data_IF_137268260702
#
_entry.id   IF_137268260702
#
_cell.length_a   1.000
_cell.length_b   1.000
_cell.length_c   1.000
_cell.angle_alpha   90.00
_cell.angle_beta   90.00
_cell.angle_gamma   90.00
#
_symmetry.space_group_name_H-M   'P 1'
#
loop_
_entity.id
_entity.type
_entity.pdbx_description
1 polymer ?
#
# COMPACT_ATOMS: atom_id res chain seq x y z
N UNK A 1 12.99 -13.51 31.08
CA UNK A 1 12.43 -12.86 30.75
C UNK A 1 12.46 -11.68 29.61
N UNK A 2 12.18 -12.68 28.50
CA UNK A 2 12.35 -11.87 27.10
C UNK A 2 11.66 -10.86 26.49
N UNK A 3 12.77 -10.11 25.50
CA UNK A 3 11.82 -8.41 25.29
C UNK A 3 10.07 -8.39 25.30
N UNK A 4 9.70 -7.18 25.78
CA UNK A 4 8.04 -7.19 25.74
C UNK A 4 7.55 -6.03 24.71
N UNK A 5 8.83 -5.53 23.97
CA UNK A 5 9.01 -4.22 23.26
C UNK A 5 8.13 -4.87 21.76
N UNK A 6 7.53 -4.19 21.15
CA UNK A 6 6.99 -4.84 19.81
C UNK A 6 7.03 -3.23 18.92
N UNK A 7 7.37 -3.19 17.73
CA UNK A 7 7.45 -2.07 17.32
C UNK A 7 5.88 -2.07 16.23
N UNK A 8 5.13 -1.34 15.88
CA UNK A 8 4.15 -1.02 15.42
C UNK A 8 4.38 -0.50 13.95
N UNK A 9 3.89 -0.48 12.31
CA UNK A 9 3.79 0.08 11.38
C UNK A 9 2.58 1.25 11.73
N UNK A 10 2.58 2.39 11.54
CA UNK A 10 1.28 3.28 11.21
C UNK A 10 1.39 3.90 10.08
N UNK A 11 0.30 3.91 8.95
CA UNK A 11 -0.04 4.51 7.61
C UNK A 11 -1.39 5.69 7.69
N UNK A 12 -1.40 7.06 7.42
CA UNK A 12 -1.63 7.91 7.67
C UNK A 12 -1.47 8.54 5.74
N UNK A 13 -2.51 8.22 4.91
CA UNK A 13 -2.68 8.97 3.56
C UNK A 13 -3.64 10.40 3.40
N UNK A 14 -3.11 10.70 3.44
CA UNK A 14 -3.92 12.27 2.86
C UNK A 14 -4.21 12.63 1.51
N UNK A 15 -5.00 12.82 0.83
CA UNK A 15 -5.22 13.36 -0.71
C UNK A 15 -4.97 14.65 -0.14
N UNK A 16 -3.73 14.99 -1.22
CA UNK A 16 -3.43 16.77 -1.29
C UNK A 16 -4.06 17.29 -2.36
N UNK A 17 -4.70 17.01 -2.94
CA UNK A 17 -6.11 17.65 -4.24
C UNK A 17 -6.98 18.58 -3.93
N UNK A 18 -7.12 19.36 -4.74
CA UNK A 18 -8.60 20.43 -4.55
C UNK A 18 -9.51 19.67 -5.57
N UNK A 19 -10.51 19.14 -5.53
CA UNK A 19 -11.50 18.98 -5.94
C UNK A 19 -12.58 17.54 -5.78
N UNK A 20 -13.15 16.21 -6.37
CA UNK A 20 -14.04 15.50 -5.70
C UNK A 20 -13.47 15.10 -4.95
N UNK A 21 -14.05 14.51 -4.40
CA UNK A 21 -14.13 13.51 -3.31
C UNK A 21 -13.21 12.20 -3.49
N UNK A 22 -11.74 12.45 -2.98
CA UNK A 22 -10.70 11.16 -3.39
C UNK A 22 -11.51 9.90 -2.96
N UNK A 23 -10.71 8.75 -3.67
CA UNK A 23 -11.27 7.73 -3.53
C UNK A 23 -9.79 7.08 -2.05
N UNK A 24 -10.56 6.78 -1.24
CA UNK A 24 -9.66 6.19 0.18
C UNK A 24 -9.33 5.22 -0.20
N UNK A 25 -8.02 5.20 0.25
CA UNK A 25 -7.33 3.98 0.40
C UNK A 25 -7.29 3.03 1.05
N UNK A 26 -7.37 1.58 1.00
CA UNK A 26 -8.22 0.52 1.38
C UNK A 26 -7.34 -1.04 1.40
N UNK A 27 -6.31 -1.09 1.02
CA UNK A 27 -5.23 -1.88 1.55
C UNK A 27 -3.69 -1.06 1.35
N UNK A 28 -2.58 -1.80 2.21
CA UNK A 28 -1.72 -1.06 2.06
C UNK A 28 -0.37 -2.41 2.07
N UNK A 29 0.84 -1.95 2.03
CA UNK A 29 2.20 -2.80 2.36
C UNK A 29 3.22 -2.65 2.19
N UNK A 30 4.21 -2.71 3.21
CA UNK A 30 5.30 -1.86 3.57
C UNK A 30 6.23 -3.19 2.76
N UNK A 31 6.98 -2.44 1.77
CA UNK A 31 8.15 -3.00 1.23
C UNK A 31 9.13 -4.01 2.53
N UNK A 32 9.38 -5.01 2.65
CA UNK A 32 11.09 -5.56 3.81
C UNK A 32 11.67 -5.18 4.03
N UNK A 33 12.87 -4.11 3.15
CA UNK A 33 13.80 -3.65 2.94
C UNK A 33 13.94 -2.58 2.43
N UNK A 34 13.26 -2.43 1.76
CA UNK A 34 13.28 -0.80 0.96
C UNK A 34 12.48 0.03 1.48
N UNK A 35 12.49 1.88 1.51
CA UNK A 35 11.68 2.42 1.88
C UNK A 35 10.36 2.59 0.75
N UNK A 36 10.02 1.98 0.66
CA UNK A 36 8.81 1.69 -0.08
C UNK A 36 7.55 1.18 0.36
N UNK A 37 5.78 1.57 0.17
CA UNK A 37 5.06 1.74 0.40
C UNK A 37 4.08 1.54 -0.61
N UNK A 38 3.41 0.43 -1.10
CA UNK A 38 2.44 -0.18 -1.82
C UNK A 38 0.88 0.13 -1.26
N UNK A 39 0.35 0.55 -2.28
CA UNK A 39 -1.37 1.68 -1.64
C UNK A 39 -2.21 0.92 -2.88
N UNK A 40 -3.88 0.52 -2.09
CA UNK A 40 -4.51 0.56 -3.25
C UNK A 40 -5.40 1.22 -3.14
N UNK A 41 -5.89 2.07 -4.37
CA UNK A 41 -6.93 3.24 -3.98
C UNK A 41 -7.73 2.63 -5.24
N UNK A 42 -9.16 2.62 -5.30
CA UNK A 42 -10.23 1.65 -6.46
C UNK A 42 -9.55 0.68 -7.34
N UNK A 43 -9.16 1.10 -8.33
CA UNK A 43 -8.19 -0.10 -9.23
C UNK A 43 -7.11 -0.37 -9.31
N UNK A 44 -6.43 0.80 -8.33
CA UNK A 44 -4.69 1.25 -9.05
C UNK A 44 -4.46 0.87 -7.53
N UNK A 45 -2.65 0.29 -7.72
CA UNK A 45 -1.73 0.12 -6.94
C UNK A 45 -1.14 1.17 -6.85
N UNK A 46 -0.71 1.74 -6.00
CA UNK A 46 0.29 3.24 -6.11
C UNK A 46 1.45 2.74 -5.11
N UNK A 47 2.61 2.92 -5.44
CA UNK A 47 4.06 2.64 -4.88
C UNK A 47 4.48 4.56 -4.66
N UNK A 48 4.80 4.47 -2.99
CA UNK A 48 5.16 5.70 -2.50
C UNK A 48 6.64 5.26 -2.31
N UNK A 49 7.72 6.27 -2.32
CA UNK A 49 8.82 6.29 -1.28
C UNK A 49 8.26 7.00 -0.09
N UNK A 50 8.62 6.18 0.93
CA UNK A 50 8.30 6.27 2.27
C UNK A 50 9.00 7.51 3.15
N UNK A 51 9.85 7.54 2.75
CA UNK A 51 10.83 8.25 3.56
C UNK A 51 10.24 10.16 2.73
N UNK A 52 9.49 10.33 1.96
CA UNK A 52 9.44 11.30 1.10
C UNK A 52 7.93 11.60 1.28
N UNK A 53 7.24 10.56 0.94
CA UNK A 53 5.94 10.69 0.62
C UNK A 53 5.66 10.76 -1.19
N UNK A 54 6.56 11.10 -1.94
CA UNK A 54 6.34 11.09 -3.40
C UNK A 54 6.37 9.63 -4.06
N UNK A 55 4.97 10.08 -4.88
CA UNK A 55 5.00 8.84 -5.68
C UNK A 55 6.02 8.36 -6.98
N UNK A 56 6.17 6.82 -6.83
CA UNK A 56 7.16 6.31 -7.52
C UNK A 56 5.88 5.58 -8.90
N UNK A 57 5.33 5.01 -8.41
CA UNK A 57 4.14 4.57 -9.63
C UNK A 57 2.85 4.45 -9.92
N UNK A 58 2.24 3.81 -10.74
CA UNK A 58 0.89 3.50 -10.45
C UNK A 58 0.30 2.94 -11.38
N UNK A 59 -0.37 1.38 -11.22
CA UNK A 59 -0.55 0.37 -12.10
C UNK A 59 -2.32 0.03 -11.87
N UNK A 60 -2.43 0.16 -12.96
CA UNK A 60 -4.25 -0.24 -12.50
C UNK A 60 -4.28 -2.10 -12.74
N UNK A 61 -5.27 -2.74 -11.89
CA UNK A 61 -5.13 -3.83 -12.27
C UNK A 61 -6.62 -4.29 -12.29
N UNK A 62 -7.55 -3.46 -12.96
CA UNK A 62 -8.51 -3.65 -13.21
C UNK A 62 -9.80 -4.23 -12.54
N UNK A 63 -9.86 -4.06 -11.41
CA UNK A 63 -9.83 -4.92 -9.87
C UNK A 63 -9.79 -4.22 -8.70
N UNK A 64 -10.50 -4.46 -7.61
CA UNK A 64 -10.86 -4.14 -6.22
C UNK A 64 -10.04 -4.63 -5.53
N UNK A 65 -8.63 -4.73 -5.03
CA UNK A 65 -7.80 -5.12 -4.04
C UNK A 65 -8.03 -5.63 -2.45
N UNK A 66 -8.09 -6.64 -1.94
CA UNK A 66 -8.70 -7.00 -0.55
C UNK A 66 -7.99 -6.99 -0.05
N UNK A 67 -6.58 -7.27 -0.42
CA UNK A 67 -5.34 -7.58 1.08
C UNK A 67 -4.37 -7.32 -0.23
N UNK A 68 -3.23 -6.66 0.73
CA UNK A 68 -1.81 -6.62 0.32
C UNK A 68 -0.69 -7.51 1.43
N UNK A 69 0.19 -7.93 0.52
CA UNK A 69 1.64 -7.82 1.37
C UNK A 69 2.73 -7.75 0.30
N UNK A 70 4.14 -7.54 0.96
CA UNK A 70 5.29 -7.93 0.05
C UNK A 70 5.57 -9.29 0.78
N UNK A 71 6.31 -9.97 -0.58
CA UNK A 71 6.74 -11.71 -0.52
C UNK A 71 7.96 -10.62 0.68
N UNK A 72 8.89 -11.40 1.76
CA UNK A 72 9.43 -10.91 2.29
C UNK A 72 11.20 -11.20 1.71
N UNK A 73 11.08 -12.30 0.83
CA UNK A 73 12.32 -12.92 0.01
C UNK A 73 12.49 -12.34 -1.53
N UNK A 74 10.99 -11.67 -2.27
CA UNK A 74 11.32 -11.54 -3.71
C UNK A 74 11.25 -9.72 -3.50
N UNK A 75 11.51 -9.04 -2.62
CA UNK A 75 10.44 -7.70 -3.18
C UNK A 75 8.94 -7.58 -4.02
N UNK A 76 8.47 -8.54 -4.49
CA UNK A 76 7.13 -8.83 -5.34
C UNK A 76 6.06 -8.16 -4.06
N UNK A 77 4.85 -6.92 -4.64
CA UNK A 77 3.52 -7.14 -3.66
C UNK A 77 3.56 -8.31 -4.50
N UNK A 78 2.42 -9.01 -3.16
CA UNK A 78 1.20 -10.06 -3.62
C UNK A 78 -0.08 -9.47 -3.19
N UNK A 79 -1.45 -9.79 -4.13
CA UNK A 79 -2.24 -9.06 -3.60
C UNK A 79 -3.43 -9.86 -3.95
N UNK A 80 -4.55 -9.97 -2.92
CA UNK A 80 -5.62 -10.70 -3.24
C UNK A 80 -7.10 -9.77 -4.16
N UNK A 81 -7.80 -10.04 -5.17
CA UNK A 81 -8.52 -9.28 -5.87
C UNK A 81 -9.52 -10.24 -5.27
N UNK A 82 -11.05 -9.44 -5.34
CA UNK A 82 -11.98 -10.46 -5.42
C UNK A 82 -12.38 -9.69 -6.50
N UNK A 83 -13.06 -10.72 -7.66
CA UNK A 83 -13.60 -10.69 -8.61
C UNK A 83 -15.36 -10.99 -8.19
N UNK A 84 -16.55 -9.77 -8.74
CA UNK A 84 -17.61 -9.90 -9.06
C UNK A 84 -17.89 -10.54 -10.04
N UNK A 85 -18.23 -11.36 -10.48
CA UNK A 85 -18.77 -11.53 -11.76
C UNK A 85 -20.55 -11.40 -12.31
#
# INVERSE_FOLDING_TARGET
>A
MGMEWAAVQHLDLRHVGRGTKPLQPHAAAFHPVQAVIAVAVGTHIIEFDALTGSKICSIDVGARVVRMSYSPTSGHAVISILEVS
#
